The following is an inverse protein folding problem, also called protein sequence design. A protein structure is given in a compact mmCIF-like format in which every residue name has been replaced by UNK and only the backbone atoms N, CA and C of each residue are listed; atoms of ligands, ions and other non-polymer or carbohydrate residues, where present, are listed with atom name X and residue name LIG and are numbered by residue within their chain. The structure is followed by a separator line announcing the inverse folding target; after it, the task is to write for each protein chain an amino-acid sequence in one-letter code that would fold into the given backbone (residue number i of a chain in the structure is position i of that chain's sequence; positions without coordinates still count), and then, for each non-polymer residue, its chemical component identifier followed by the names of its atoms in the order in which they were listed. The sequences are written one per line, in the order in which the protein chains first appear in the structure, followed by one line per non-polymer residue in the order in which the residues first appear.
data_IF_232009758985
#
_entry.id   IF_232009758985
#
_cell.length_a   1.000
_cell.length_b   1.000
_cell.length_c   1.000
_cell.angle_alpha   90.00
_cell.angle_beta   90.00
_cell.angle_gamma   90.00
#
_symmetry.space_group_name_H-M   'P 1'
#
loop_
_entity.id
_entity.type
_entity.pdbx_description
1 polymer ?
#
# COMPACT_ATOMS: atom_id res chain seq x y z
N UNK A 1 -25.43 18.67 -21.91
CA UNK A 1 -24.24 18.53 -20.87
C UNK A 1 -23.52 17.64 -21.58
N UNK A 2 -22.25 17.42 -21.46
CA UNK A 2 -21.38 16.84 -22.33
C UNK A 2 -21.68 15.19 -22.12
N UNK A 3 -21.88 14.40 -23.12
CA UNK A 3 -22.48 13.11 -23.15
C UNK A 3 -21.10 12.02 -23.11
N UNK A 4 -19.83 12.62 -23.24
CA UNK A 4 -18.60 11.47 -23.31
C UNK A 4 -17.75 12.12 -21.98
N UNK A 5 -16.85 10.84 -21.76
CA UNK A 5 -15.57 11.62 -21.72
C UNK A 5 -14.68 12.34 -21.93
N UNK A 6 -14.34 12.01 -23.66
CA UNK A 6 -13.76 13.45 -24.54
C UNK A 6 -14.34 14.99 -23.73
N UNK A 7 -15.71 14.77 -24.38
CA UNK A 7 -15.92 16.61 -23.57
C UNK A 7 -15.62 16.87 -22.27
N UNK A 8 -15.58 16.21 -21.66
CA UNK A 8 -15.22 16.39 -20.45
C UNK A 8 -14.03 17.06 -20.09
N UNK A 9 -13.15 15.79 -21.01
CA UNK A 9 -11.32 16.33 -21.22
C UNK A 9 -11.47 17.55 -21.96
N UNK A 10 -12.17 17.81 -23.14
CA UNK A 10 -11.90 18.84 -23.87
C UNK A 10 -11.84 19.98 -23.05
N UNK A 11 -13.53 20.29 -22.67
CA UNK A 11 -13.63 21.17 -21.85
C UNK A 11 -12.30 21.45 -20.23
N UNK A 12 -11.85 20.51 -19.75
CA UNK A 12 -10.71 20.57 -19.00
C UNK A 12 -9.89 21.39 -19.58
N UNK A 13 -9.30 20.87 -20.62
CA UNK A 13 -8.06 21.29 -21.03
C UNK A 13 -8.06 22.67 -22.04
N UNK A 14 -9.47 22.71 -22.70
CA UNK A 14 -9.82 24.59 -23.06
C UNK A 14 -9.79 25.51 -21.78
N UNK A 15 -10.31 25.28 -20.64
CA UNK A 15 -11.00 26.54 -19.94
C UNK A 15 -10.14 26.20 -18.48
N UNK A 16 -9.67 24.95 -18.06
CA UNK A 16 -8.99 24.28 -17.24
C UNK A 16 -9.73 24.13 -16.14
N UNK A 17 -9.15 24.10 -14.92
CA UNK A 17 -9.98 24.15 -13.42
C UNK A 17 -11.11 25.30 -12.91
N UNK A 18 -12.22 25.28 -13.60
CA UNK A 18 -13.41 26.48 -13.13
C UNK A 18 -14.34 25.99 -12.15
N UNK A 19 -15.25 26.59 -11.79
CA UNK A 19 -16.04 26.18 -10.59
C UNK A 19 -17.16 25.38 -11.98
N UNK A 20 -17.22 25.76 -12.96
CA UNK A 20 -18.15 24.63 -13.56
C UNK A 20 -17.85 23.26 -13.71
N UNK A 21 -16.18 23.16 -13.93
CA UNK A 21 -15.53 22.14 -14.52
C UNK A 21 -15.46 21.20 -12.61
N UNK A 22 -15.54 21.67 -11.73
CA UNK A 22 -15.56 21.12 -10.16
C UNK A 22 -16.74 20.72 -10.27
N UNK A 23 -17.93 21.47 -10.57
CA UNK A 23 -19.24 20.98 -10.57
C UNK A 23 -19.46 19.63 -11.12
N UNK A 24 -18.95 19.41 -12.53
CA UNK A 24 -19.35 18.53 -13.48
C UNK A 24 -18.56 17.45 -12.76
N UNK A 25 -17.25 17.55 -12.48
CA UNK A 25 -16.26 16.53 -11.39
C UNK A 25 -16.92 15.67 -10.60
N UNK A 26 -17.64 16.58 -10.15
CA UNK A 26 -18.57 15.82 -8.42
C UNK A 26 -20.27 15.09 -8.90
N UNK A 27 -20.17 15.86 -10.38
CA UNK A 27 -21.63 14.74 -10.81
C UNK A 27 -21.03 13.25 -11.00
N UNK A 28 -19.63 13.45 -11.37
CA UNK A 28 -19.07 11.74 -12.12
C UNK A 28 -18.93 10.76 -11.15
N UNK A 29 -19.89 9.32 -11.35
CA UNK A 29 -19.44 8.27 -10.47
C UNK A 29 -18.35 8.43 -9.95
N UNK A 30 -18.05 7.66 -9.02
CA UNK A 30 -16.70 7.29 -8.50
C UNK A 30 -15.78 6.72 -9.40
N UNK A 31 -16.03 5.85 -10.08
CA UNK A 31 -15.01 4.85 -11.11
C UNK A 31 -14.77 5.90 -12.25
N UNK A 32 -15.93 6.74 -12.97
CA UNK A 32 -15.99 7.68 -14.00
C UNK A 32 -14.94 8.29 -13.87
N UNK A 33 -14.85 9.23 -12.62
CA UNK A 33 -13.82 9.96 -11.93
C UNK A 33 -12.28 9.49 -12.46
N UNK A 34 -12.15 8.18 -11.72
CA UNK A 34 -10.90 7.38 -11.80
C UNK A 34 -10.46 7.59 -13.34
N UNK A 35 -11.52 6.83 -13.71
CA UNK A 35 -11.20 6.50 -15.25
C UNK A 35 -10.84 7.53 -15.81
N UNK A 36 -11.33 9.00 -16.06
CA UNK A 36 -11.23 9.85 -16.44
C UNK A 36 -9.98 10.33 -16.06
N UNK A 37 -8.94 10.25 -14.69
CA UNK A 37 -7.60 10.33 -14.48
C UNK A 37 -6.68 9.59 -15.11
N UNK A 38 -7.10 7.72 -15.28
CA UNK A 38 -6.10 6.96 -15.78
C UNK A 38 -6.12 7.29 -16.97
N UNK A 39 -7.17 7.09 -18.10
CA UNK A 39 -7.04 7.82 -19.40
C UNK A 39 -7.01 8.32 -20.21
N UNK A 40 -7.16 10.32 -19.56
CA UNK A 40 -7.02 10.93 -20.03
C UNK A 40 -5.24 11.19 -20.26
N UNK A 41 -5.40 12.37 -21.09
CA UNK A 41 -4.36 13.01 -21.76
C UNK A 41 -3.26 13.45 -20.58
N UNK A 42 -1.73 14.18 -20.73
CA UNK A 42 -0.86 14.62 -19.94
C UNK A 42 -1.77 15.83 -19.11
N UNK A 43 -2.36 16.74 -20.50
CA UNK A 43 -2.79 17.97 -20.05
C UNK A 43 -3.72 17.73 -19.28
N UNK A 44 -4.96 17.13 -19.00
CA UNK A 44 -6.06 16.78 -18.44
C UNK A 44 -4.80 16.12 -16.86
N UNK A 45 -4.63 14.73 -16.99
CA UNK A 45 -3.71 14.83 -15.87
C UNK A 45 -3.26 15.96 -14.89
N UNK A 46 -2.43 16.83 -15.44
CA UNK A 46 -2.19 17.98 -15.27
C UNK A 46 -2.95 19.09 -14.48
N UNK A 47 -3.95 18.80 -15.14
CA UNK A 47 -5.07 19.69 -14.29
C UNK A 47 -5.75 19.18 -13.30
N UNK A 48 -6.03 17.86 -13.56
CA UNK A 48 -6.56 17.20 -12.09
C UNK A 48 -5.43 16.98 -11.14
N UNK A 49 -4.04 17.39 -11.20
CA UNK A 49 -3.43 17.19 -10.54
C UNK A 49 -2.97 19.15 -9.24
N UNK A 50 -2.86 20.19 -10.12
CA UNK A 50 -3.56 21.43 -9.84
C UNK A 50 -3.66 21.44 -8.65
N UNK A 51 -2.85 22.64 -8.05
CA UNK A 51 -3.36 22.61 -6.62
C UNK A 51 -4.49 23.00 -6.52
N UNK A 52 -5.32 24.13 -7.72
CA UNK A 52 -6.63 25.17 -7.49
C UNK A 52 -7.52 23.80 -7.28
N UNK A 53 -7.05 22.79 -7.48
CA UNK A 53 -8.56 20.89 -7.49
C UNK A 53 -8.18 20.29 -5.85
N UNK A 54 -6.96 20.76 -5.25
CA UNK A 54 -6.67 20.08 -4.28
C UNK A 54 -7.67 19.79 -3.13
N UNK A 55 -8.44 21.07 -2.71
CA UNK A 55 -9.97 21.29 -2.06
C UNK A 55 -11.05 19.88 -2.62
N UNK A 56 -11.07 19.89 -3.78
CA UNK A 56 -11.63 18.86 -4.64
C UNK A 56 -11.68 17.59 -3.88
N UNK A 57 -10.09 17.36 -4.01
CA UNK A 57 -9.50 15.41 -3.56
C UNK A 57 -9.84 15.57 -2.48
N UNK A 58 -9.37 16.49 -1.48
CA UNK A 58 -9.20 17.03 -0.14
C UNK A 58 -10.91 16.11 0.34
N UNK A 59 -12.12 16.79 -0.13
CA UNK A 59 -13.43 16.57 0.09
C UNK A 59 -13.13 14.87 -0.36
N UNK A 60 -13.15 14.52 -1.44
CA UNK A 60 -13.70 13.41 -1.69
C UNK A 60 -13.00 12.01 -0.60
N UNK A 61 -11.24 12.26 -0.69
CA UNK A 61 -10.49 11.16 0.30
C UNK A 61 -11.56 11.65 1.93
N UNK A 62 -11.61 12.67 2.28
CA UNK A 62 -12.24 12.72 3.81
C UNK A 62 -14.08 12.22 3.65
N UNK A 63 -14.63 12.32 2.00
CA UNK A 63 -15.97 11.18 2.49
C UNK A 63 -15.83 9.46 1.89
N UNK A 64 -14.36 9.27 2.14
CA UNK A 64 -14.45 7.73 1.99
C UNK A 64 -14.86 7.09 3.72
N UNK A 65 -15.66 6.13 3.00
CA UNK A 65 -16.17 5.59 4.60
C UNK A 65 -16.30 3.94 4.37
N UNK A 66 -16.05 3.20 5.68
CA UNK A 66 -16.26 1.74 5.14
C UNK A 66 -17.73 1.19 5.48
N UNK A 67 -18.10 0.43 4.68
CA UNK A 67 -19.29 0.19 4.83
C UNK A 67 -20.09 -0.52 5.81
N UNK A 68 -19.42 -1.17 7.34
CA UNK A 68 -19.27 -1.86 7.70
C UNK A 68 -19.07 -0.77 9.27
N UNK A 69 -17.60 0.15 8.67
CA UNK A 69 -17.87 1.06 10.18
C UNK A 69 -18.02 2.03 9.36
N UNK A 70 -18.99 3.19 9.69
CA UNK A 70 -19.08 4.50 9.21
C UNK A 70 -18.63 5.77 10.18
N UNK A 71 -17.54 5.14 11.30
CA UNK A 71 -17.44 6.45 12.32
C UNK A 71 -15.87 5.94 11.78
N UNK A 72 -14.87 5.30 11.09
CA UNK A 72 -13.78 5.11 10.30
C UNK A 72 -13.61 6.21 9.70
N UNK A 73 -12.66 6.90 9.81
CA UNK A 73 -11.91 7.73 8.74
C UNK A 73 -11.03 7.71 8.34
N UNK A 74 -10.21 7.59 6.88
CA UNK A 74 -8.85 7.74 6.71
C UNK A 74 -8.42 8.90 7.27
N UNK A 75 -6.74 8.76 7.88
CA UNK A 75 -5.96 9.84 8.22
C UNK A 75 -5.23 10.22 6.75
N UNK A 76 -4.14 11.34 6.82
CA UNK A 76 -3.54 12.06 5.90
C UNK A 76 -2.35 11.04 5.12
N UNK A 77 -2.18 10.75 4.08
CA UNK A 77 -1.55 9.10 3.63
C UNK A 77 0.17 9.77 3.41
N UNK A 78 0.14 10.88 4.48
CA UNK A 78 1.66 11.50 4.20
C UNK A 78 2.36 11.35 2.64
N UNK A 79 2.90 10.58 2.69
CA UNK A 79 3.56 10.05 1.32
C UNK A 79 2.80 9.93 -0.05
N UNK A 80 1.82 9.69 -0.29
CA UNK A 80 0.50 9.93 -0.75
C UNK A 80 0.11 10.90 -1.11
N UNK A 81 -0.68 11.27 -2.18
CA UNK A 81 -1.45 12.61 -2.55
C UNK A 81 -2.58 11.91 -1.88
N UNK A 82 -3.53 12.73 -1.45
CA UNK A 82 -5.37 12.30 -1.26
C UNK A 82 -5.53 11.66 -2.60
N UNK A 83 -5.56 12.45 -3.28
CA UNK A 83 -6.44 12.53 -5.23
C UNK A 83 -6.01 11.02 -5.36
N UNK A 84 -4.87 10.52 -5.57
CA UNK A 84 -4.23 9.43 -5.57
C UNK A 84 -4.60 8.17 -4.81
N UNK A 85 -4.74 8.27 -3.51
CA UNK A 85 -5.53 7.60 -2.17
C UNK A 85 -6.76 7.13 -2.64
N UNK A 86 -7.31 8.13 -3.10
CA UNK A 86 -8.71 7.91 -3.12
C UNK A 86 -8.82 7.00 -4.28
N UNK A 87 -7.94 7.47 -6.10
CA UNK A 87 -8.55 7.20 -7.10
C UNK A 87 -8.26 5.52 -6.89
N UNK A 88 -6.56 4.87 -6.25
CA UNK A 88 -6.39 3.67 -6.04
C UNK A 88 -7.48 3.16 -5.61
N UNK A 89 -7.95 3.42 -4.03
CA UNK A 89 -8.98 2.74 -2.89
C UNK A 89 -10.12 2.86 -3.74
N UNK A 90 -10.58 3.25 -4.62
CA UNK A 90 -11.86 3.14 -5.76
C UNK A 90 -11.75 2.02 -6.41
N UNK A 91 -10.88 2.00 -7.18
CA UNK A 91 -10.42 1.14 -8.01
C UNK A 91 -10.68 -0.18 -7.56
N UNK A 92 -9.91 -0.38 -6.29
CA UNK A 92 -9.38 -1.52 -5.37
C UNK A 92 -10.88 -2.02 -5.24
N UNK A 93 -11.87 -1.34 -5.04
CA UNK A 93 -13.27 -1.51 -4.34
C UNK A 93 -14.25 -1.80 -5.68
N UNK A 94 -13.95 -1.46 -7.04
CA UNK A 94 -14.32 -1.66 -8.25
C UNK A 94 -14.41 -2.92 -8.46
N UNK A 95 -12.72 -3.24 -8.30
CA UNK A 95 -12.20 -4.29 -8.38
C UNK A 95 -12.76 -5.46 -7.82
N UNK A 96 -13.23 -5.26 -6.66
CA UNK A 96 -13.64 -6.29 -5.85
C UNK A 96 -15.34 -6.71 -6.21
N UNK A 97 -15.83 -5.60 -6.64
CA UNK A 97 -17.47 -5.71 -7.27
C UNK A 97 -17.56 -6.65 -8.62
N UNK A 98 -16.46 -6.60 -9.47
CA UNK A 98 -16.16 -7.32 -10.79
C UNK A 98 -16.53 -8.96 -10.56
N UNK A 99 -17.54 -9.66 -10.97
CA UNK A 99 -17.52 -11.08 -10.81
C UNK A 99 -16.18 -11.72 -11.19
N UNK A 100 -15.57 -12.41 -10.80
CA UNK A 100 -14.17 -13.60 -11.74
C UNK A 100 -15.07 -14.48 -12.38
N UNK A 101 -15.74 -13.87 -13.85
CA UNK A 101 -16.12 -14.88 -14.54
C UNK A 101 -15.38 -14.13 -15.67
N UNK A 102 -15.07 -15.19 -16.29
CA UNK A 102 -13.88 -15.91 -17.60
C UNK A 102 -14.00 -14.90 -18.76
N UNK A 103 -14.60 -14.24 -19.08
CA UNK A 103 -14.83 -13.64 -20.66
C UNK A 103 -13.97 -12.12 -20.19
N UNK A 104 -14.40 -10.61 -19.12
CA UNK A 104 -13.41 -9.78 -19.29
C UNK A 104 -12.88 -9.79 -17.49
N UNK A 105 -11.46 -9.97 -17.31
CA UNK A 105 -10.94 -9.68 -15.86
C UNK A 105 -10.89 -8.58 -15.78
N UNK A 106 -11.65 -7.33 -15.56
CA UNK A 106 -11.32 -5.97 -15.26
C UNK A 106 -11.15 -5.92 -13.40
N UNK A 107 -11.07 -7.09 -13.50
CA UNK A 107 -10.78 -7.68 -11.69
C UNK A 107 -9.24 -7.36 -11.47
N UNK A 108 -8.28 -7.90 -12.18
CA UNK A 108 -7.26 -7.89 -12.76
C UNK A 108 -6.79 -6.86 -13.14
N UNK A 109 -7.13 -6.09 -13.94
CA UNK A 109 -6.82 -4.66 -14.97
C UNK A 109 -6.89 -3.57 -13.47
N UNK A 110 -7.98 -3.36 -12.73
CA UNK A 110 -8.31 -2.79 -11.78
C UNK A 110 -7.56 -2.60 -10.96
N UNK A 111 -7.04 -3.78 -10.03
CA UNK A 111 -5.81 -3.87 -9.21
C UNK A 111 -4.44 -3.96 -9.86
N UNK A 112 -4.19 -4.08 -11.29
CA UNK A 112 -2.91 -3.78 -11.27
C UNK A 112 -2.60 -2.52 -11.62
N UNK A 113 -4.11 -1.40 -12.34
CA UNK A 113 -3.62 -0.22 -12.57
C UNK A 113 -3.86 0.64 -11.23
N UNK A 114 -4.88 0.18 -10.07
CA UNK A 114 -4.71 1.15 -8.68
C UNK A 114 -3.53 0.49 -8.03
N UNK A 115 -2.54 -0.99 -8.18
CA UNK A 115 -1.17 -0.33 -7.60
C UNK A 115 -0.04 0.27 -8.45
N UNK A 116 -0.11 -0.42 -9.56
CA UNK A 116 1.13 0.53 -10.56
C UNK A 116 1.03 1.87 -11.11
N UNK A 117 -0.64 2.57 -11.26
CA UNK A 117 -0.55 3.88 -10.93
C UNK A 117 -0.82 4.68 -10.01
N UNK A 118 -1.04 4.16 -8.87
CA UNK A 118 -1.82 4.51 -7.51
C UNK A 118 -1.25 4.60 -6.56
N UNK A 119 -0.69 3.31 -6.17
CA UNK A 119 0.55 2.97 -5.23
C UNK A 119 -0.63 2.49 -4.22
N UNK A 120 -1.84 1.84 -4.96
CA UNK A 120 -2.95 1.29 -3.70
C UNK A 120 -2.32 0.13 -2.98
N UNK A 121 -2.19 0.37 -1.76
CA UNK A 121 -1.85 -0.72 -0.08
C UNK A 121 -3.05 -1.90 -0.41
N UNK A 122 -4.01 -1.81 -0.32
CA UNK A 122 -5.01 -2.90 -0.72
C UNK A 122 -5.06 -3.69 -1.87
N UNK A 123 -4.94 -2.93 -3.01
CA UNK A 123 -4.12 -3.64 -4.60
C UNK A 123 -3.27 -4.69 -4.12
N UNK A 124 -2.28 -3.98 -3.85
CA UNK A 124 -0.69 -5.09 -3.33
C UNK A 124 -0.91 -6.17 -2.78
N UNK A 125 -1.67 -5.67 -1.75
CA UNK A 125 -2.10 -6.84 -0.53
C UNK A 125 -3.15 -8.18 -1.39
N UNK A 126 -4.25 -7.79 -2.17
CA UNK A 126 -4.53 -8.32 -2.56
C UNK A 126 -4.27 -9.22 -3.82
N UNK A 127 -3.47 -8.82 -4.63
CA UNK A 127 -2.93 -9.42 -5.73
C UNK A 127 -1.83 -10.14 -5.10
N UNK A 128 -1.00 -10.33 -4.25
CA UNK A 128 0.02 -10.88 -3.29
C UNK A 128 -0.67 -12.01 -2.73
N UNK A 129 -2.15 -11.45 -1.77
CA UNK A 129 -2.92 -13.06 -0.94
C UNK A 129 -3.09 -13.82 -2.06
N UNK A 130 -3.60 -13.63 -3.64
CA UNK A 130 -4.06 -14.28 -4.64
C UNK A 130 -2.48 -14.89 -5.17
N UNK A 131 -1.99 -14.67 -5.18
CA UNK A 131 -0.46 -15.05 -5.72
C UNK A 131 -0.04 -16.19 -4.61
N UNK A 132 -0.09 -15.98 -2.98
CA UNK A 132 0.03 -16.69 -2.12
C UNK A 132 -0.85 -18.11 -2.47
N UNK A 133 -2.04 -17.65 -2.33
CA UNK A 133 -3.69 -18.76 -2.21
C UNK A 133 -2.84 -19.72 -3.89
N UNK A 134 -2.42 -18.78 -4.94
CA UNK A 134 -2.22 -20.20 -6.23
C UNK A 134 -0.90 -21.05 -6.06
N UNK A 135 -0.50 -20.29 -4.67
CA UNK A 135 1.03 -21.47 -4.49
C UNK A 135 0.81 -22.22 -3.49
N UNK A 136 -0.19 -22.09 -2.44
CA UNK A 136 -0.84 -22.92 -1.81
C UNK A 136 -1.75 -24.16 -2.35
N UNK A 137 -2.82 -23.82 -3.20
CA UNK A 137 -3.67 -24.40 -4.16
C UNK A 137 -2.48 -25.33 -4.63
N UNK A 138 -1.54 -24.75 -5.85
CA UNK A 138 -0.76 -25.67 -6.82
C UNK A 138 0.80 -25.22 -6.68
N UNK A 139 1.67 -26.03 -5.65
CA UNK A 139 2.62 -25.74 -5.12
C UNK A 139 3.54 -26.37 -6.36
N UNK A 140 4.01 -25.52 -7.41
CA UNK A 140 4.46 -25.48 -8.76
C UNK A 140 6.14 -24.07 -9.18
N UNK A 141 6.87 -24.98 -9.09
CA UNK A 141 8.23 -23.54 -8.96
C UNK A 141 8.11 -22.62 -9.94
N UNK A 142 6.87 -22.72 -10.83
CA UNK A 142 6.92 -21.63 -11.74
C UNK A 142 5.92 -20.63 -10.90
N UNK A 143 5.21 -21.02 -10.06
CA UNK A 143 4.17 -20.14 -9.55
C UNK A 143 4.68 -19.20 -8.27
N UNK A 144 5.91 -20.01 -7.73
CA UNK A 144 6.65 -19.80 -6.92
C UNK A 144 7.24 -18.58 -7.38
N UNK A 145 8.04 -18.70 -8.35
CA UNK A 145 8.97 -17.69 -9.14
C UNK A 145 7.65 -16.49 -9.60
N UNK A 146 6.91 -16.75 -9.68
CA UNK A 146 5.97 -15.90 -10.51
C UNK A 146 5.29 -14.66 -9.37
N UNK A 147 5.03 -15.19 -8.00
CA UNK A 147 5.11 -14.51 -6.84
C UNK A 147 6.47 -13.87 -6.76
N UNK A 148 7.66 -14.96 -6.70
CA UNK A 148 8.90 -13.97 -6.06
C UNK A 148 8.78 -13.05 -7.11
N UNK A 149 8.95 -12.89 -8.53
CA UNK A 149 9.25 -12.05 -9.25
C UNK A 149 8.33 -11.17 -9.32
N UNK A 150 6.75 -11.06 -9.14
CA UNK A 150 5.72 -9.90 -8.74
C UNK A 150 6.19 -9.02 -7.38
N UNK A 151 6.94 -9.81 -6.52
CA UNK A 151 7.04 -8.89 -5.23
C UNK A 151 8.44 -8.35 -5.70
N UNK A 152 9.85 -8.86 -6.40
CA UNK A 152 10.44 -8.14 -6.41
C UNK A 152 10.49 -6.72 -7.32
N UNK A 153 9.21 -6.78 -8.17
CA UNK A 153 8.74 -5.74 -8.97
C UNK A 153 8.12 -4.27 -8.31
N UNK A 154 7.44 -4.99 -7.16
CA UNK A 154 6.76 -4.02 -6.61
C UNK A 154 7.20 -3.62 -4.81
N UNK A 155 8.42 -4.25 -4.84
CA UNK A 155 9.43 -4.05 -3.76
C UNK A 155 9.86 -2.78 -2.85
N UNK A 156 10.29 -1.75 -3.54
CA UNK A 156 10.54 -0.79 -3.19
C UNK A 156 9.01 0.54 -3.23
N UNK A 157 8.76 0.36 -3.91
CA UNK A 157 6.55 0.84 -4.09
C UNK A 157 5.68 0.72 -2.53
N UNK A 158 5.81 -0.53 -1.92
CA UNK A 158 5.86 -1.01 -0.82
C UNK A 158 6.08 -0.84 0.36
N UNK A 159 7.49 -0.56 0.38
CA UNK A 159 7.55 0.38 1.18
C UNK A 159 8.26 1.84 1.10
N UNK A 160 7.00 2.29 0.37
CA UNK A 160 6.63 3.57 0.25
C UNK A 160 5.68 4.13 1.14
N UNK A 161 4.48 2.54 1.53
CA UNK A 161 3.88 2.43 3.08
C UNK A 161 4.36 1.95 4.17
N UNK A 162 5.64 2.40 4.02
CA UNK A 162 6.39 2.05 5.21
C UNK A 162 5.84 1.15 6.18
N UNK A 163 5.68 1.13 7.67
CA UNK A 163 5.69 -0.24 8.71
C UNK A 163 4.71 -1.36 7.46
N UNK A 164 3.36 -0.64 7.46
CA UNK A 164 1.94 -2.17 6.90
C UNK A 164 3.30 -2.35 5.10
N UNK A 165 3.73 -1.63 4.50
CA UNK A 165 4.51 -2.20 3.67
C UNK A 165 5.50 -3.13 3.63
N UNK A 166 6.25 -2.76 5.07
CA UNK A 166 7.21 -3.43 5.81
C UNK A 166 7.03 -4.55 5.80
N UNK A 167 6.11 -5.42 6.18
CA UNK A 167 5.14 -6.08 7.37
C UNK A 167 4.67 -6.77 6.21
N UNK A 168 4.25 -6.71 5.22
CA UNK A 168 3.67 -7.09 4.15
C UNK A 168 4.27 -7.97 3.29
N UNK A 169 5.82 -7.02 2.70
CA UNK A 169 6.81 -7.48 2.30
C UNK A 169 7.45 -9.27 3.02
N UNK A 170 7.54 -8.78 4.45
CA UNK A 170 7.77 -9.76 5.53
C UNK A 170 7.05 -11.15 5.34
N UNK A 171 5.09 -10.65 5.09
CA UNK A 171 4.58 -12.02 5.42
C UNK A 171 4.86 -12.94 4.27
N UNK A 172 4.72 -12.22 2.98
CA UNK A 172 5.08 -12.57 1.87
C UNK A 172 6.84 -13.14 1.68
N UNK A 173 7.41 -12.40 2.38
CA UNK A 173 8.71 -13.81 2.36
C UNK A 173 8.37 -14.80 3.04
N UNK A 174 7.83 -14.57 3.92
CA UNK A 174 7.34 -15.88 5.26
C UNK A 174 7.42 -17.13 4.13
N UNK A 175 6.27 -16.56 3.26
CA UNK A 175 5.48 -17.76 2.79
C UNK A 175 6.14 -18.30 2.16
N UNK A 176 6.78 -17.37 0.50
CA UNK A 176 7.94 -17.70 -0.13
C UNK A 176 8.79 -18.50 0.26
N UNK A 177 9.70 -18.58 1.25
CA UNK A 177 10.32 -19.21 2.33
C UNK A 177 9.38 -20.74 2.63
N UNK A 178 8.49 -21.05 3.03
CA UNK A 178 7.94 -22.15 2.93
C UNK A 178 7.68 -22.74 2.10
N UNK A 179 7.12 -22.15 0.80
CA UNK A 179 7.15 -22.99 -0.48
C UNK A 179 8.40 -23.42 -0.92
N UNK A 180 9.57 -22.46 -0.99
CA UNK A 180 10.91 -22.77 -1.26
C UNK A 180 11.68 -24.21 -0.78
N UNK A 181 11.19 -23.89 0.16
CA UNK A 181 11.47 -25.43 1.59
C UNK A 181 11.02 -26.61 1.02
N UNK A 182 9.47 -26.82 0.91
CA UNK A 182 8.93 -27.81 0.83
C UNK A 182 9.07 -28.08 -0.80
N UNK A 183 9.43 -27.43 -1.82
CA UNK A 183 10.36 -27.73 -3.10
C UNK A 183 11.71 -28.38 -3.10
N UNK A 184 12.15 -28.75 -1.84
CA UNK A 184 14.20 -28.71 -1.83
C UNK A 184 14.77 -27.92 -1.62
N UNK A 185 13.85 -26.68 -1.99
CA UNK A 185 15.11 -25.44 -2.69
C UNK A 185 15.48 -24.54 -1.29
N UNK A 186 16.33 -25.34 -0.48
CA UNK A 186 16.91 -24.71 0.94
C UNK A 186 17.66 -23.53 0.44
N UNK A 187 18.55 -23.01 -0.28
CA UNK A 187 19.26 -21.96 -0.47
C UNK A 187 18.39 -20.85 -0.70
N UNK A 188 17.32 -20.54 -1.20
CA UNK A 188 16.31 -19.92 -1.56
C UNK A 188 15.58 -19.88 -0.55
N UNK A 189 14.85 -20.42 0.71
CA UNK A 189 13.83 -20.48 1.10
C UNK A 189 14.56 -19.96 2.48
N UNK A 190 15.87 -20.18 2.35
CA UNK A 190 17.17 -19.42 3.58
C UNK A 190 17.19 -17.75 3.68
N UNK A 191 17.52 -17.63 2.10
CA UNK A 191 17.26 -15.93 1.87
C UNK A 191 15.88 -14.92 1.99
N UNK A 192 14.81 -16.08 1.31
CA UNK A 192 13.50 -15.42 2.22
C UNK A 192 13.37 -15.69 3.13
N UNK A 193 13.62 -15.96 3.84
CA UNK A 193 13.57 -15.80 5.71
C UNK A 193 14.37 -14.57 5.93
N UNK A 194 15.47 -14.80 5.25
CA UNK A 194 16.55 -13.74 5.67
C UNK A 194 15.87 -11.90 5.24
N UNK A 195 14.95 -11.92 4.36
CA UNK A 195 14.50 -10.94 3.48
C UNK A 195 13.08 -10.69 4.15
N UNK A 196 12.46 -11.80 4.62
CA UNK A 196 11.40 -11.46 5.60
C UNK A 196 12.24 -10.57 7.70
N UNK A 197 12.89 -11.33 7.48
CA UNK A 197 13.76 -11.03 8.75
C UNK A 197 13.86 -9.07 8.81
N UNK A 198 14.86 -9.23 7.69
CA UNK A 198 14.96 -7.70 7.35
C UNK A 198 14.04 -6.91 7.18
N UNK A 199 13.14 -7.12 6.66
CA UNK A 199 11.75 -6.29 6.54
C UNK A 199 10.31 -6.01 8.14
N UNK A 200 10.54 -7.19 8.80
CA UNK A 200 10.19 -6.94 10.42
C UNK A 200 11.17 -5.92 11.11
N UNK A 201 12.30 -5.86 11.13
CA UNK A 201 13.26 -5.08 11.50
C UNK A 201 13.03 -3.63 11.45
N UNK A 202 12.70 -3.42 9.75
CA UNK A 202 12.60 -2.00 9.25
C UNK A 202 11.10 -1.77 9.66
N UNK A 203 9.98 -2.62 9.32
CA UNK A 203 9.27 -2.26 10.05
C UNK A 203 9.02 -1.33 11.39
N UNK A 204 9.87 -2.27 12.45
CA UNK A 204 10.09 -2.25 13.58
C UNK A 204 10.69 -0.53 13.75
N UNK A 205 11.45 0.05 12.77
CA UNK A 205 12.46 0.99 13.18
C UNK A 205 11.28 1.84 12.88
N UNK A 206 10.31 1.74 11.90
CA UNK A 206 9.34 2.79 11.07
C UNK A 206 8.40 2.93 11.95
N UNK A 207 8.36 1.82 13.02
CA UNK A 207 6.78 1.75 13.79
C UNK A 207 6.08 3.25 14.05
N UNK A 208 7.23 3.89 15.31
CA UNK A 208 6.61 5.21 15.27
C UNK A 208 6.22 6.58 14.58
N UNK A 209 6.69 6.46 13.47
CA UNK A 209 6.17 7.29 12.23
C UNK A 209 5.43 6.81 11.37
N UNK A 210 4.46 5.67 11.48
CA UNK A 210 3.97 5.18 10.56
C UNK A 210 2.66 5.05 11.00
N UNK A 211 2.27 5.36 12.25
CA UNK A 211 0.44 5.77 12.77
C UNK A 211 -0.21 6.13 12.06
N UNK A 212 -0.27 6.97 11.36
CA UNK A 212 -1.44 7.40 9.59
C UNK A 212 -1.37 6.08 9.26
N UNK A 213 -0.54 5.27 8.35
CA UNK A 213 0.02 4.53 7.86
C UNK A 213 -1.04 2.96 8.01
N UNK A 214 -0.64 2.71 9.74
CA UNK A 214 -0.87 1.63 10.52
C UNK A 214 -2.48 1.50 9.86
N UNK A 215 -3.28 3.16 10.61
CA UNK A 215 -4.43 3.14 11.02
C UNK A 215 -5.37 3.19 9.21
N UNK A 216 -4.30 3.64 8.56
CA UNK A 216 -5.50 3.46 7.42
C UNK A 216 -5.53 1.68 6.64
N UNK A 217 -3.86 1.45 6.69
CA UNK A 217 -3.71 -0.15 6.20
C UNK A 217 -4.59 -0.91 6.69
N UNK A 218 -5.07 -1.09 7.84
CA UNK A 218 -5.88 -2.14 9.12
C UNK A 218 -6.91 -1.48 9.87
N UNK A 219 -7.59 -0.30 9.30
CA UNK A 219 -8.66 0.54 8.95
C UNK A 219 -9.31 0.23 11.05
N UNK A 220 -8.14 0.71 11.39
CA UNK A 220 -7.59 1.15 13.16
C UNK A 220 -7.46 -0.05 13.77
N UNK A 221 -7.59 -0.94 13.66
CA UNK A 221 -7.51 -2.17 13.98
C UNK A 221 -6.04 -2.87 14.42
N UNK A 222 -5.17 -1.88 14.29
CA UNK A 222 -3.68 -2.18 14.43
C UNK A 222 -2.89 -3.33 13.74
N UNK A 223 -1.58 -3.83 13.96
CA UNK A 223 -1.05 -4.70 13.39
C UNK A 223 -1.38 -5.82 12.94
N UNK A 224 -2.24 -6.09 13.95
CA UNK A 224 -3.15 -7.46 13.74
C UNK A 224 -3.90 -8.11 12.72
N UNK A 225 -4.49 -7.45 11.29
CA UNK A 225 -4.41 -7.69 10.27
C UNK A 225 -2.90 -7.45 9.42
N UNK A 226 -2.21 -7.37 9.61
CA UNK A 226 -0.14 -7.85 8.75
C UNK A 226 -0.01 -9.12 8.68
N UNK A 227 -0.49 -9.78 9.22
CA UNK A 227 0.24 -11.34 9.93
C UNK A 227 -0.44 -12.34 9.72
N UNK A 228 0.08 -13.70 9.42
CA UNK A 228 -0.93 -14.35 9.51
C UNK A 228 -1.14 -15.54 10.57
N UNK A 229 -0.06 -14.77 11.98
CA UNK A 229 -0.56 -15.74 12.94
C UNK A 229 -1.74 -14.11 13.57
N UNK A 230 -1.91 -13.48 13.35
CA UNK A 230 -2.56 -12.37 14.36
C UNK A 230 -2.09 -12.04 15.63
N UNK A 231 -1.27 -11.41 15.19
CA UNK A 231 -0.19 -10.96 16.72
C UNK A 231 -0.02 -9.81 16.45
N UNK A 232 -0.41 -8.73 17.71
CA UNK A 232 -0.19 -7.31 17.71
C UNK A 232 0.72 -6.58 17.90
N UNK A 233 1.78 -7.71 17.93
CA UNK A 233 3.59 -6.11 17.90
C UNK A 233 4.26 -7.18 17.12
N UNK A 234 5.40 -6.33 16.42
CA UNK A 234 6.34 -6.82 15.55
C UNK A 234 7.12 -7.48 16.35
N UNK A 235 7.57 -7.38 18.09
CA UNK A 235 8.55 -8.33 18.68
C UNK A 235 7.71 -9.25 18.36
N UNK A 236 6.22 -9.72 18.75
CA UNK A 236 5.69 -11.06 18.70
C UNK A 236 5.64 -12.04 17.85
N UNK A 237 5.71 -11.08 16.46
CA UNK A 237 5.78 -11.34 15.02
C UNK A 237 7.13 -12.07 14.91
N UNK A 238 8.25 -11.53 15.54
CA UNK A 238 10.06 -11.72 15.52
C UNK A 238 10.02 -13.18 15.80
N UNK A 239 9.46 -12.93 17.31
CA UNK A 239 9.28 -14.07 18.55
C UNK A 239 8.65 -15.35 17.67
N UNK A 240 7.98 -15.16 17.14
CA UNK A 240 7.17 -16.22 16.59
C UNK A 240 7.69 -17.20 15.40
N UNK A 241 8.17 -16.42 14.46
CA UNK A 241 8.84 -16.64 13.48
C UNK A 241 10.04 -17.54 14.51
N UNK A 242 11.09 -16.95 14.53
CA UNK A 242 12.27 -17.47 15.59
C UNK A 242 12.02 -18.68 16.06
N UNK A 243 10.80 -19.12 16.57
CA UNK A 243 10.54 -19.92 17.51
C UNK A 243 10.13 -21.35 16.31
N UNK A 244 9.45 -20.70 15.26
CA UNK A 244 9.01 -21.77 14.13
C UNK A 244 10.41 -22.17 13.33
N UNK A 245 11.34 -21.49 12.97
CA UNK A 245 13.13 -22.41 12.81
C UNK A 245 14.02 -21.86 13.51
N UNK A 246 14.08 -22.22 14.60
CA UNK A 246 14.75 -22.10 15.68
C UNK A 246 16.46 -22.11 15.24
N UNK A 247 16.97 -23.12 14.49
CA UNK A 247 18.06 -23.87 13.56
C UNK A 247 18.36 -22.67 13.01
N UNK A 248 17.92 -21.63 11.84
CA UNK A 248 17.68 -20.57 11.12
C UNK A 248 18.07 -19.22 11.55
N UNK A 249 17.59 -19.16 12.64
CA UNK A 249 17.35 -17.67 13.24
C UNK A 249 18.36 -17.37 14.17
N UNK A 250 19.67 -18.14 13.96
CA UNK A 250 20.75 -17.76 14.43
C UNK A 250 21.15 -16.07 15.40
N UNK A 251 21.67 -16.05 16.03
CA UNK A 251 22.05 -14.62 16.29
C UNK A 251 22.60 -13.79 15.70
N UNK A 252 24.30 -14.33 14.61
CA UNK A 252 24.44 -14.00 13.81
C UNK A 252 23.91 -13.84 12.55
N UNK A 253 22.62 -14.41 12.21
CA UNK A 253 21.94 -14.45 11.01
C UNK A 253 21.04 -13.52 11.09
N UNK A 254 20.35 -12.93 12.53
CA UNK A 254 19.63 -11.92 12.99
C UNK A 254 20.45 -10.71 12.76
N UNK A 255 21.67 -10.44 13.66
CA UNK A 255 21.80 -9.13 13.50
C UNK A 255 22.70 -9.06 11.94
N UNK A 256 23.04 -9.96 11.49
CA UNK A 256 23.42 -9.16 9.83
C UNK A 256 22.25 -9.27 9.21
N UNK A 257 20.95 -9.50 9.57
CA UNK A 257 19.73 -8.83 8.82
C UNK A 257 19.33 -7.22 9.12
N UNK A 258 19.40 -7.31 10.64
CA UNK A 258 19.10 -6.02 11.42
C UNK A 258 19.85 -5.13 10.84
N UNK A 259 21.60 -5.07 10.53
CA UNK A 259 21.95 -4.21 10.10
C UNK A 259 21.79 -4.05 8.71
N UNK A 260 21.29 -4.66 8.02
CA UNK A 260 21.04 -4.65 6.58
C UNK A 260 19.45 -3.61 6.31
N UNK A 261 18.54 -4.05 7.33
CA UNK A 261 17.28 -2.93 7.73
C UNK A 261 18.01 -1.81 8.39
N UNK A 262 19.08 -1.58 9.21
CA UNK A 262 19.30 -0.21 9.77
C UNK A 262 19.92 0.71 8.41
N UNK A 263 20.70 -0.10 7.93
CA UNK A 263 21.28 0.40 6.52
C UNK A 263 19.99 1.07 5.61
N UNK A 264 19.03 0.67 5.53
CA UNK A 264 18.07 1.32 4.41
C UNK A 264 17.56 2.04 5.34
N UNK A 265 16.87 1.75 6.63
CA UNK A 265 16.06 3.32 7.34
C UNK A 265 17.14 4.38 7.07
N UNK A 266 18.29 4.08 7.94
CA UNK A 266 19.60 5.42 7.25
C UNK A 266 19.16 6.45 6.13
N UNK A 267 19.86 5.31 4.74
CA UNK A 267 19.58 5.41 3.18
C UNK A 267 18.55 6.55 3.24
N UNK A 268 16.87 5.70 2.78
CA UNK A 268 15.70 5.97 2.93
C UNK A 268 14.79 7.02 3.48
N UNK A 269 14.88 6.59 4.69
CA UNK A 269 13.43 7.09 5.87
C UNK A 269 14.32 8.55 6.95
N UNK A 270 15.90 8.03 7.30
CA UNK A 270 16.24 9.37 8.02
C UNK A 270 15.83 10.67 8.35
N UNK A 271 15.88 11.11 6.76
CA UNK A 271 16.00 12.50 6.38
C UNK A 271 13.96 12.95 6.60
N UNK A 272 13.23 12.17 6.24
CA UNK A 272 11.73 12.24 6.73
C UNK A 272 11.51 12.62 8.69
N UNK A 273 12.20 11.44 9.02
CA UNK A 273 11.69 11.24 10.10
C UNK A 273 11.81 12.72 11.59
N UNK A 274 13.18 12.89 10.91
CA UNK A 274 13.87 14.15 11.62
C UNK A 274 12.94 15.37 11.66
N UNK A 275 11.83 15.75 10.48
CA UNK A 275 11.20 16.91 10.46
C UNK A 275 9.89 16.65 11.31
N UNK A 276 9.54 15.46 11.70
CA UNK A 276 8.71 15.11 12.21
C UNK A 276 8.73 15.64 13.61
N UNK A 277 9.59 15.06 14.07
CA UNK A 277 10.17 15.91 15.83
C UNK A 277 10.29 17.21 16.26
N UNK A 278 10.21 18.03 15.38
CA UNK A 278 9.95 19.20 15.43
C UNK A 278 8.76 20.02 15.84
N UNK A 279 7.98 19.32 14.79
CA UNK A 279 6.36 19.71 15.18
C UNK A 279 5.28 19.45 16.06
N UNK A 280 6.00 18.16 16.90
CA UNK A 280 5.56 18.39 17.79
C UNK A 280 6.14 19.33 19.30
N UNK A 281 7.27 19.32 19.25
CA UNK A 281 7.50 20.33 19.98
C UNK A 281 7.21 21.64 19.76
N UNK A 282 6.30 22.46 18.78
CA UNK A 282 6.47 23.78 19.15
C UNK A 282 4.67 24.26 19.25
N UNK A 283 3.75 23.04 20.08
CA UNK A 283 2.46 23.34 20.28
C UNK A 283 2.41 23.24 21.81
N UNK A 284 3.41 23.45 22.54
CA UNK A 284 3.07 23.09 23.85
C UNK A 284 3.85 24.47 24.54
N UNK A 285 2.99 25.66 24.54
CA UNK A 285 3.23 27.30 24.59
C UNK A 285 1.92 26.64 26.04
N UNK A 286 1.79 27.01 26.90
CA UNK A 286 0.51 26.57 27.87
C UNK A 286 -0.02 28.42 27.83
N UNK A 287 -1.00 28.90 27.42
CA UNK A 287 -1.46 30.25 27.48
C UNK A 287 -1.54 30.74 29.02
N UNK A 288 -1.32 31.33 30.16
CA UNK A 288 -1.53 31.83 31.16
C UNK A 288 -1.92 33.00 30.86
N UNK A 289 -3.11 33.01 31.74
CA UNK A 289 -4.34 34.18 32.02
C UNK A 289 -4.58 35.05 30.81
#
# INVERSE_FOLDING_TARGET
MPGSMRDIEDLICEDGITDEVTLLLYKLKPIDLVMLKVTGSNTLKQQLECPELEPFWVNKFNKLRLENDHAFQFRNPELQSKADFYCGYVLYLAALKETKIKNNNKYNDYLIISLLQFNCFYAAQELLTHLIMNCKNNLKLENVNTLYDFLMQINSRLQQHQTPGCLLLANTYFYLAGFYQRLNLKRESIECYKSCWEQLHLAELLESTSEREIHNAYFGRGIMLSNAFGLSSIAEIKDHCRQFNSELFTDGFRIAAEAKAEKTFNSNFKSSSSIDMEDTRANNIPSRF
#
